data_IF_862293214337
#
_entry.id   IF_862293214337
#
_cell.length_a   1.000
_cell.length_b   1.000
_cell.length_c   1.000
_cell.angle_alpha   90.00
_cell.angle_beta   90.00
_cell.angle_gamma   90.00
#
_symmetry.space_group_name_H-M   'P 1'
#
loop_
_entity.id
_entity.type
_entity.pdbx_description
1 polymer ?
#
# COMPACT_ATOMS: atom_id res chain seq x y z
N UNK A 1 -20.38 -7.99 3.23
CA UNK A 1 -19.70 -8.44 2.38
C UNK A 1 -20.56 -7.47 1.12
N UNK A 2 -22.04 -8.11 0.97
CA UNK A 2 -22.55 -7.51 -0.34
C UNK A 2 -23.11 -6.05 -0.43
N UNK A 3 -22.64 -5.43 0.98
CA UNK A 3 -22.88 -4.06 1.32
C UNK A 3 -21.69 -3.02 0.56
N UNK A 4 -20.29 -4.10 0.72
CA UNK A 4 -19.37 -3.53 0.25
C UNK A 4 -19.15 -2.97 -1.90
N UNK A 5 -19.77 -3.77 -2.12
CA UNK A 5 -20.03 -4.24 -3.81
C UNK A 5 -21.20 -2.39 -4.41
N UNK A 6 -21.77 -2.38 -3.29
CA UNK A 6 -22.45 -0.86 -3.87
C UNK A 6 -21.97 0.70 -3.06
N UNK A 7 -21.17 0.44 -2.52
CA UNK A 7 -20.43 1.75 -2.05
C UNK A 7 -19.81 2.64 -3.72
N UNK A 8 -20.01 3.85 -3.20
CA UNK A 8 -19.28 4.44 -4.66
C UNK A 8 -17.81 5.10 -3.91
N UNK A 9 -16.76 5.05 -4.71
CA UNK A 9 -15.92 5.70 -4.08
C UNK A 9 -15.89 7.21 -3.67
N UNK A 10 -15.19 6.73 -2.87
CA UNK A 10 -15.16 8.09 -1.46
C UNK A 10 -15.12 7.61 -0.01
N UNK A 11 -16.61 6.88 -0.41
CA UNK A 11 -17.06 6.30 1.06
C UNK A 11 -16.50 5.38 1.78
N UNK A 12 -16.55 5.75 3.42
CA UNK A 12 -16.11 5.22 4.20
C UNK A 12 -16.51 4.17 4.84
N UNK A 13 -15.94 2.82 5.21
CA UNK A 13 -16.89 1.99 5.52
C UNK A 13 -15.86 1.13 6.61
N UNK A 14 -16.64 0.67 7.55
CA UNK A 14 -15.82 -0.01 8.71
C UNK A 14 -15.76 -1.81 8.38
N UNK A 15 -14.33 -2.63 8.62
CA UNK A 15 -13.83 -3.99 8.21
C UNK A 15 -13.08 -3.89 9.08
N UNK A 16 -13.37 -5.41 10.03
CA UNK A 16 -12.26 -6.06 10.95
C UNK A 16 -12.22 -4.88 12.29
N UNK A 17 -13.28 -3.72 12.81
CA UNK A 17 -13.01 -3.09 13.34
C UNK A 17 -11.88 -1.36 12.73
N UNK A 18 -11.22 -1.51 11.21
CA UNK A 18 -10.69 -0.07 11.33
C UNK A 18 -11.38 0.14 9.94
N UNK A 19 -11.14 1.68 9.75
CA UNK A 19 -12.02 2.37 8.50
C UNK A 19 -11.37 2.51 7.65
N UNK A 20 -12.35 1.84 6.27
CA UNK A 20 -11.55 2.21 5.32
C UNK A 20 -12.47 3.23 4.25
N UNK A 21 -11.81 3.47 3.39
CA UNK A 21 -12.51 4.31 2.27
C UNK A 21 -12.18 3.74 0.62
N UNK A 22 -13.60 3.37 0.07
CA UNK A 22 -13.37 3.03 -1.57
C UNK A 22 -12.74 3.87 -2.49
N UNK A 23 -11.95 3.52 -2.90
CA UNK A 23 -11.17 3.95 -3.92
C UNK A 23 -11.88 3.77 -5.67
N UNK A 24 -11.65 2.77 -5.47
CA UNK A 24 -12.54 2.20 -6.52
C UNK A 24 -13.17 0.74 -6.99
N UNK A 25 -13.92 0.38 -7.73
CA UNK A 25 -15.06 -0.81 -7.56
C UNK A 25 -13.92 -1.78 -8.86
N UNK A 26 -13.65 -2.67 -8.47
CA UNK A 26 -13.38 -3.50 -9.67
C UNK A 26 -14.03 -5.06 -9.73
N UNK A 27 -14.09 -5.35 -10.79
CA UNK A 27 -14.35 -7.04 -10.98
C UNK A 27 -15.13 -7.95 -9.86
N UNK A 28 -16.20 -7.11 -9.22
CA UNK A 28 -16.58 -7.39 -8.39
C UNK A 28 -15.59 -7.76 -6.49
N UNK A 29 -14.69 -6.81 -6.68
CA UNK A 29 -13.82 -6.23 -5.59
C UNK A 29 -13.61 -4.84 -5.35
N UNK A 30 -13.44 -4.51 -4.43
CA UNK A 30 -13.21 -3.01 -3.99
C UNK A 30 -11.73 -2.76 -3.37
N UNK A 31 -11.05 -1.88 -4.53
CA UNK A 31 -9.67 -1.55 -3.62
C UNK A 31 -9.89 -0.05 -3.06
N UNK A 32 -9.21 -0.57 -1.52
CA UNK A 32 -9.83 0.41 -0.59
C UNK A 32 -8.17 0.92 0.14
N UNK A 33 -8.32 2.09 1.14
CA UNK A 33 -7.38 2.62 1.41
C UNK A 33 -8.02 2.26 2.98
N UNK A 34 -6.30 2.51 3.65
CA UNK A 34 -7.12 2.67 4.94
C UNK A 34 -7.27 4.41 5.31
N UNK A 35 -8.26 4.70 6.07
CA UNK A 35 -8.66 5.95 5.96
C UNK A 35 -7.94 6.79 7.62
N UNK A 36 -7.28 5.82 8.07
CA UNK A 36 -6.50 6.85 9.30
C UNK A 36 -5.10 6.23 9.26
N UNK A 37 -4.19 6.99 9.54
CA UNK A 37 -2.65 6.22 9.22
C UNK A 37 -2.40 5.23 11.12
N UNK A 38 -2.43 4.35 10.74
CA UNK A 38 -1.74 3.52 12.28
C UNK A 38 -0.45 3.99 13.37
N UNK A 39 0.87 4.20 12.72
CA UNK A 39 1.87 4.60 13.13
C UNK A 39 3.19 4.81 12.01
N UNK A 40 3.78 5.40 12.91
CA UNK A 40 5.31 6.06 12.09
C UNK A 40 6.33 4.47 11.92
N UNK A 41 6.41 4.68 11.09
CA UNK A 41 7.56 3.58 11.02
C UNK A 41 8.63 3.85 9.70
N UNK A 42 10.03 3.70 10.03
CA UNK A 42 10.68 3.37 8.88
C UNK A 42 10.13 2.90 7.40
N UNK A 43 10.91 3.32 6.32
CA UNK A 43 10.66 2.51 5.43
C UNK A 43 11.44 1.00 5.24
N UNK A 44 12.73 1.25 5.20
CA UNK A 44 13.38 0.07 5.25
C UNK A 44 14.47 0.56 5.99
N UNK A 45 14.79 0.30 8.08
CA UNK A 45 15.88 0.48 9.02
C UNK A 45 16.71 -0.44 9.02
N UNK A 46 17.09 -1.38 7.97
CA UNK A 46 17.95 -2.92 7.71
C UNK A 46 19.47 -1.58 6.99
N UNK A 47 20.73 -2.37 7.20
CA UNK A 47 21.61 -1.63 6.76
C UNK A 47 21.94 -2.55 5.20
N UNK A 48 21.14 -2.31 4.51
CA UNK A 48 21.14 -3.23 2.90
C UNK A 48 21.07 -1.86 2.12
N UNK A 49 22.00 -1.37 1.92
CA UNK A 49 22.71 0.07 0.87
C UNK A 49 22.24 -0.65 -0.24
N UNK A 50 21.93 -2.11 -1.05
CA UNK A 50 21.68 -2.75 -2.37
C UNK A 50 19.84 -2.38 -2.49
N UNK A 51 18.95 -2.80 -1.26
CA UNK A 51 17.64 -2.98 -1.29
C UNK A 51 16.98 -1.74 -0.80
N UNK A 52 17.49 -0.29 -0.39
CA UNK A 52 17.42 0.63 0.30
C UNK A 52 15.68 1.24 0.92
N UNK A 53 15.65 1.12 -0.68
CA UNK A 53 14.42 1.54 -1.57
C UNK A 53 13.43 0.41 -2.13
N UNK A 54 13.76 -0.49 -2.16
CA UNK A 54 13.25 -1.76 -2.41
C UNK A 54 11.81 -2.19 -1.63
N UNK A 55 10.86 -2.14 -1.79
CA UNK A 55 9.89 -2.24 -0.60
C UNK A 55 9.85 -3.35 -0.28
N UNK A 56 10.31 -4.65 -1.31
CA UNK A 56 10.02 -6.55 -1.24
C UNK A 56 11.09 -6.69 -0.02
N UNK A 57 11.80 -6.00 0.59
CA UNK A 57 13.34 -6.39 1.36
C UNK A 57 12.76 -5.14 2.68
N UNK A 58 11.59 -4.22 2.49
CA UNK A 58 11.66 -2.91 3.60
C UNK A 58 11.53 -3.73 4.44
N UNK A 59 11.41 -2.75 6.08
CA UNK A 59 10.46 -2.97 7.22
C UNK A 59 9.55 -2.40 7.12
N UNK A 60 9.06 -1.84 6.60
CA UNK A 60 7.72 -0.95 6.27
C UNK A 60 6.93 -2.65 5.61
N UNK A 61 7.38 -3.28 4.25
CA UNK A 61 6.43 -4.07 4.14
C UNK A 61 6.26 -5.44 5.26
N UNK A 62 7.44 -5.39 6.42
CA UNK A 62 7.31 -6.81 6.90
C UNK A 62 6.04 -6.20 8.09
N UNK A 63 6.04 -4.60 8.49
CA UNK A 63 4.85 -3.91 9.22
C UNK A 63 4.01 -4.16 8.46
N UNK A 64 3.41 -3.81 7.67
CA UNK A 64 2.18 -3.84 6.70
C UNK A 64 1.83 -5.66 6.42
N UNK A 65 2.80 -6.48 6.44
CA UNK A 65 1.97 -7.90 6.22
C UNK A 65 1.75 -7.91 7.14
N UNK A 66 2.12 -8.14 8.54
CA UNK A 66 1.95 -8.57 9.86
C UNK A 66 0.54 -7.77 10.22
N UNK A 67 0.60 -6.02 9.74
CA UNK A 67 -0.69 -6.16 10.34
C UNK A 67 -1.63 -6.26 9.39
N UNK A 68 -1.68 -6.46 8.36
CA UNK A 68 -3.16 -7.07 7.30
C UNK A 68 -3.26 -8.56 8.13
N UNK A 69 -2.44 -9.71 8.28
CA UNK A 69 -2.68 -10.75 9.20
C UNK A 69 -3.12 -11.07 10.02
N UNK A 70 -3.25 -10.01 10.98
CA UNK A 70 -4.20 -9.78 12.13
C UNK A 70 -5.01 -9.24 12.00
N UNK A 71 -5.35 -8.19 10.75
CA UNK A 71 -6.50 -7.54 11.02
C UNK A 71 -7.71 -8.52 10.95
N UNK A 72 -8.10 -9.54 9.97
CA UNK A 72 -9.27 -10.35 10.12
C UNK A 72 -9.38 -11.31 11.55
N UNK A 73 -10.73 -10.69 12.11
CA UNK A 73 -11.06 -11.44 12.88
C UNK A 73 -12.41 -12.42 13.15
N UNK A 74 -12.56 -13.31 11.91
CA UNK A 74 -13.10 -14.63 11.55
C UNK A 74 -12.79 -15.39 10.62
N UNK A 75 -12.96 -16.04 9.62
CA UNK A 75 -12.51 -17.21 8.51
C UNK A 75 -13.11 -16.07 7.65
N UNK A 76 -14.32 -15.61 7.78
CA UNK A 76 -15.15 -14.82 6.45
C UNK A 76 -14.17 -13.74 6.08
N UNK A 77 -14.14 -12.34 6.99
CA UNK A 77 -12.77 -11.44 6.76
C UNK A 77 -11.74 -11.87 6.58
N UNK A 78 -11.03 -12.96 6.50
CA UNK A 78 -9.65 -13.61 6.37
C UNK A 78 -10.49 -13.67 4.93
N UNK A 79 -10.99 -14.67 4.07
CA UNK A 79 -11.28 -14.54 2.55
C UNK A 79 -11.70 -13.32 2.13
N UNK A 80 -12.24 -12.09 2.79
CA UNK A 80 -12.80 -11.36 1.95
C UNK A 80 -11.13 -10.28 1.57
N UNK A 81 -10.14 -10.32 1.99
CA UNK A 81 -9.41 -10.00 1.61
C UNK A 81 -8.72 -10.71 0.78
N UNK A 82 -8.40 -9.86 -0.49
CA UNK A 82 -7.86 -10.32 -1.65
C UNK A 82 -6.51 -10.29 -2.22
N UNK A 83 -5.49 -11.05 -2.17
CA UNK A 83 -4.48 -10.56 -2.79
C UNK A 83 -4.37 -9.67 -4.26
N UNK A 84 -3.07 -8.77 -4.39
CA UNK A 84 -3.11 -8.24 -5.94
C UNK A 84 -2.11 -7.75 -6.19
N UNK A 85 -2.05 -7.51 -7.00
CA UNK A 85 -0.37 -7.03 -8.37
C UNK A 85 0.13 -5.57 -7.53
N UNK A 86 1.27 -5.51 -7.11
CA UNK A 86 1.68 -3.91 -7.07
C UNK A 86 2.79 -3.92 -8.25
N UNK A 87 3.16 -3.06 -9.06
CA UNK A 87 4.12 -2.73 -9.52
C UNK A 87 4.86 -1.87 -8.81
N UNK A 88 6.68 -2.66 -8.76
CA UNK A 88 7.25 -1.28 -8.27
C UNK A 88 8.35 -0.58 -8.90
N UNK A 89 7.71 -0.57 -10.66
CA UNK A 89 8.21 0.40 -11.13
C UNK A 89 9.10 2.16 -10.42
N UNK A 90 9.97 2.49 -10.80
CA UNK A 90 10.58 3.61 -10.34
C UNK A 90 10.26 4.85 -10.99
N UNK A 91 10.54 5.72 -10.38
CA UNK A 91 9.87 7.10 -11.36
C UNK A 91 11.25 7.30 -12.53
N UNK A 92 12.20 6.70 -12.63
CA UNK A 92 13.13 6.88 -13.78
C UNK A 92 12.79 5.80 -14.73
N UNK A 93 11.46 5.46 -14.27
CA UNK A 93 11.44 3.56 -15.77
C UNK A 93 12.05 2.95 -15.47
N UNK A 94 13.07 2.48 -14.59
CA UNK A 94 13.34 1.34 -14.31
C UNK A 94 12.57 0.40 -13.53
N UNK A 95 13.01 -0.91 -14.06
CA UNK A 95 11.89 -2.38 -13.59
C UNK A 95 12.63 -3.20 -12.73
N UNK A 96 13.78 -3.31 -12.38
CA UNK A 96 14.49 -4.43 -12.08
C UNK A 96 13.45 -4.92 -10.53
N UNK A 97 12.92 -3.96 -10.19
CA UNK A 97 12.39 -4.70 -8.69
C UNK A 97 11.11 -5.59 -9.22
N UNK A 98 10.75 -5.23 -10.15
CA UNK A 98 9.17 -6.14 -10.81
C UNK A 98 7.78 -5.85 -10.25
N UNK A 99 7.46 -6.58 -9.91
CA UNK A 99 6.16 -6.94 -9.35
C UNK A 99 5.62 -7.79 -8.06
N UNK A 100 5.32 -7.60 -7.47
CA UNK A 100 4.50 -8.63 -6.05
C UNK A 100 2.92 -8.72 -5.82
N UNK A 101 2.54 -9.82 -5.24
CA UNK A 101 1.69 -9.88 -4.53
C UNK A 101 1.25 -10.01 -3.55
N UNK A 102 0.68 -9.00 -3.16
CA UNK A 102 0.26 -8.52 -1.40
C UNK A 102 -1.04 -8.44 -1.65
N UNK A 103 -1.35 -8.42 -0.28
CA UNK A 103 -3.06 -8.43 0.54
C UNK A 103 -3.80 -6.57 0.68
N UNK A 104 -2.04 -6.41 1.26
CA UNK A 104 -2.08 -4.93 1.43
C UNK A 104 -0.35 -4.29 1.56
N UNK A 105 -0.53 -2.90 0.72
CA UNK A 105 0.72 -2.33 0.72
C UNK A 105 0.79 -0.71 0.34
N UNK A 106 1.77 0.57 0.71
CA UNK A 106 1.15 1.73 0.39
C UNK A 106 0.92 1.64 -1.19
N UNK A 107 0.26 2.69 -1.37
CA UNK A 107 -0.17 3.44 -3.34
C UNK A 107 1.14 3.53 -3.83
N UNK A 108 1.16 3.28 -4.95
CA UNK A 108 2.45 3.55 -5.96
C UNK A 108 2.03 5.40 -6.00
N UNK A 109 2.67 5.78 -7.05
CA UNK A 109 2.69 7.09 -6.96
C UNK A 109 1.99 7.56 -8.48
N UNK A 110 1.69 6.62 -9.10
CA UNK A 110 0.25 6.53 -10.19
C UNK A 110 -0.61 6.67 -9.32
N UNK A 111 -1.06 5.50 -8.79
CA UNK A 111 -2.30 5.48 -7.83
C UNK A 111 -2.50 6.75 -6.88
N UNK A 112 -1.43 7.01 -6.30
CA UNK A 112 -1.85 8.48 -5.39
C UNK A 112 -2.08 9.28 -6.14
N UNK A 113 -1.64 10.10 -7.71
CA UNK A 113 -1.94 11.06 -8.31
C UNK A 113 -3.10 10.50 -9.16
N UNK A 114 -4.50 9.12 -9.43
CA UNK A 114 -5.33 8.67 -9.49
C UNK A 114 -6.19 8.97 -8.46
N UNK A 115 -5.95 8.50 -7.42
CA UNK A 115 -6.95 8.64 -6.29
C UNK A 115 -6.82 10.05 -4.97
N UNK A 116 -6.08 11.01 -5.57
CA UNK A 116 -5.56 11.63 -4.48
C UNK A 116 -6.45 12.57 -3.92
N UNK A 117 -7.88 12.60 -4.79
CA UNK A 117 -8.89 13.63 -4.18
C UNK A 117 -9.91 12.83 -3.50
N UNK A 118 -9.50 11.40 -3.45
CA UNK A 118 -10.24 10.66 -2.42
C UNK A 118 -9.99 10.02 -0.70
N UNK A 119 -8.37 10.49 -0.81
CA UNK A 119 -7.81 10.25 0.40
C UNK A 119 -8.12 11.28 1.33
N UNK A 120 -8.46 10.69 2.69
CA UNK A 120 -8.81 11.34 3.70
C UNK A 120 -7.48 11.81 4.89
N UNK A 121 -6.99 12.89 3.77
CA UNK A 121 -5.23 13.00 4.68
C UNK A 121 -5.49 14.39 4.80
N UNK A 122 -5.04 15.08 5.93
CA UNK A 122 -4.41 16.14 6.83
C UNK A 122 -3.42 16.63 6.49
N UNK A 123 -3.16 18.44 6.10
CA UNK A 123 -1.90 18.39 5.33
C UNK A 123 -0.85 17.76 6.00
N UNK A 124 -1.14 17.89 7.61
CA UNK A 124 0.55 17.14 8.14
C UNK A 124 1.00 16.08 8.17
N UNK A 125 -0.46 15.23 7.43
CA UNK A 125 0.32 13.61 7.43
C UNK A 125 1.32 13.45 6.39
N UNK A 126 2.22 12.32 6.97
CA UNK A 126 3.15 12.29 5.65
C UNK A 126 3.18 10.62 5.46
N UNK A 127 3.44 9.72 4.60
CA UNK A 127 3.14 8.36 4.36
C UNK A 127 4.28 7.96 3.35
N UNK A 128 4.58 6.71 3.07
CA UNK A 128 4.78 5.92 2.33
C UNK A 128 4.28 6.05 0.98
N UNK A 129 4.98 5.88 0.08
CA UNK A 129 4.67 5.47 -1.26
C UNK A 129 5.54 4.29 -1.58
N UNK A 130 5.26 3.10 -2.44
CA UNK A 130 5.83 2.22 -2.67
C UNK A 130 7.12 2.78 -4.32
N UNK A 131 6.94 3.44 -4.70
CA UNK A 131 7.23 3.88 -6.10
C UNK A 131 9.09 4.20 -5.53
N UNK A 132 9.93 3.76 -5.84
CA UNK A 132 11.20 4.21 -5.70
C UNK A 132 11.49 5.54 -6.61
N UNK A 133 12.63 6.30 -6.44
CA UNK A 133 13.33 6.91 -7.58
C UNK A 133 13.97 6.52 -8.59
N UNK A 134 14.63 5.33 -8.17
CA UNK A 134 15.29 4.18 -9.02
C UNK A 134 15.63 3.34 -8.56
N UNK A 135 15.47 2.35 -9.05
CA UNK A 135 15.82 1.22 -8.64
C UNK A 135 17.51 0.80 -8.17
N UNK A 136 17.91 0.58 -7.39
CA UNK A 136 19.69 0.84 -6.92
C UNK A 136 19.97 1.43 -7.27
N UNK A 137 19.54 2.65 -7.29
CA UNK A 137 20.16 3.91 -7.74
C UNK A 137 21.10 4.73 -7.09
N UNK A 138 20.82 4.72 -5.86
CA UNK A 138 21.79 5.19 -4.68
C UNK A 138 23.13 4.74 -4.39
N UNK A 139 23.58 3.82 -5.67
CA UNK A 139 25.10 2.96 -5.26
C UNK A 139 25.89 3.51 -5.92
N UNK A 140 25.36 4.39 -6.94
CA UNK A 140 26.20 5.04 -8.09
C UNK A 140 25.58 6.31 -8.39
N UNK A 141 26.62 7.55 -8.27
CA UNK A 141 27.81 7.40 -8.25
C UNK A 141 28.31 8.63 -7.13
N UNK A 142 27.51 8.40 -6.04
CA UNK A 142 27.61 9.29 -4.84
C UNK A 142 28.23 8.23 -3.71
N UNK A 143 28.00 6.69 -3.65
CA UNK A 143 28.82 5.82 -2.82
C UNK A 143 30.67 5.69 -3.56
#
# INVERSE_FOLDING_TARGET
MKKLAKLSPGRIFNFAGAKFVVMEQRDGAAFVLLAQSKESCPFNDKDDAENRNDYTHSTLKERIDKWVEALPRTSEEAAAILPFEVDLSCTDRSKSYGTIMVKAAPLTLWQYGQFKELIPLNEDDWYWLVTPWACRWLRSPFT
#
